data_IF_297091476749
#
_entry.id   IF_297091476749
#
_cell.length_a   1.000
_cell.length_b   1.000
_cell.length_c   1.000
_cell.angle_alpha   90.00
_cell.angle_beta   90.00
_cell.angle_gamma   90.00
#
_symmetry.space_group_name_H-M   'P 1'
#
loop_
_entity.id
_entity.type
_entity.pdbx_description
1 polymer ?
#
# COMPACT_ATOMS: atom_id res chain seq x y z
N UNK A 1 4.77 -10.47 -4.67
CA UNK A 1 4.08 -10.67 -3.36
C UNK A 1 5.15 -11.52 -2.67
N UNK A 2 6.12 -12.34 -3.14
CA UNK A 2 7.60 -13.11 -2.68
C UNK A 2 8.04 -11.90 -2.12
N UNK A 3 8.91 -10.98 -2.07
CA UNK A 3 9.45 -10.30 -1.20
C UNK A 3 8.64 -10.16 0.02
N UNK A 4 6.92 -9.66 -0.44
CA UNK A 4 6.25 -9.41 1.46
C UNK A 4 6.36 -10.54 1.77
N UNK A 5 6.07 -11.90 1.62
CA UNK A 5 6.10 -13.02 2.60
C UNK A 5 7.46 -12.68 3.05
N UNK A 6 8.52 -13.23 2.58
CA UNK A 6 10.27 -12.61 2.75
C UNK A 6 10.54 -12.07 3.89
N UNK A 7 9.84 -11.19 3.83
CA UNK A 7 9.85 -9.73 4.94
C UNK A 7 9.12 -10.18 6.00
N UNK A 8 7.66 -11.04 6.05
CA UNK A 8 7.00 -11.47 7.20
C UNK A 8 7.69 -11.97 7.28
N UNK A 9 8.67 -13.20 7.39
CA UNK A 9 9.19 -14.32 7.70
C UNK A 9 10.28 -13.86 8.30
N UNK A 10 10.97 -12.52 8.40
CA UNK A 10 11.51 -11.92 9.21
C UNK A 10 11.45 -11.35 10.41
N UNK A 11 9.91 -11.43 10.23
CA UNK A 11 9.42 -10.35 11.75
C UNK A 11 9.09 -11.46 12.83
N UNK A 12 9.56 -11.12 13.85
CA UNK A 12 8.91 -11.64 15.23
C UNK A 12 8.14 -12.11 15.51
N UNK A 13 7.16 -13.29 16.13
CA UNK A 13 6.18 -13.67 15.91
C UNK A 13 5.02 -12.95 16.77
N UNK A 14 5.71 -12.08 17.62
CA UNK A 14 5.04 -10.95 18.41
C UNK A 14 4.37 -9.67 17.25
N UNK A 15 4.92 -9.35 16.35
CA UNK A 15 4.54 -8.06 15.39
C UNK A 15 4.01 -9.30 14.40
N UNK A 16 3.17 -10.20 14.34
CA UNK A 16 3.15 -10.97 13.52
C UNK A 16 1.09 -11.36 14.02
N UNK A 17 0.41 -10.97 15.51
CA UNK A 17 -0.22 -11.36 15.64
C UNK A 17 -1.57 -10.67 14.92
N UNK A 18 -2.73 -11.54 14.66
CA UNK A 18 -3.88 -11.02 13.85
C UNK A 18 -5.04 -10.84 14.75
N UNK A 19 -5.49 -9.81 14.88
CA UNK A 19 -7.28 -9.43 15.91
C UNK A 19 -7.49 -10.54 16.01
N UNK A 20 -7.63 -11.54 15.78
CA UNK A 20 -8.35 -13.03 16.26
C UNK A 20 -7.27 -14.07 17.04
N UNK A 21 -5.85 -13.36 17.22
CA UNK A 21 -4.67 -13.71 18.19
C UNK A 21 -3.78 -15.18 17.35
N UNK A 22 -4.11 -15.43 16.06
CA UNK A 22 -3.05 -15.97 15.22
C UNK A 22 -2.04 -15.42 14.53
N UNK A 23 -1.32 -16.18 14.43
CA UNK A 23 -0.10 -15.65 13.09
C UNK A 23 0.13 -15.73 11.94
N UNK A 24 -0.10 -14.16 11.60
CA UNK A 24 -0.05 -14.38 10.03
C UNK A 24 0.82 -14.62 9.45
N UNK A 25 0.84 -15.68 8.45
CA UNK A 25 1.52 -16.39 7.69
C UNK A 25 2.32 -16.35 6.08
N UNK A 26 1.11 -15.17 5.52
CA UNK A 26 1.18 -14.65 4.30
C UNK A 26 0.20 -13.42 4.16
N UNK A 27 1.34 -12.46 3.36
CA UNK A 27 0.75 -11.40 2.65
C UNK A 27 0.03 -11.73 1.50
N UNK A 28 -1.42 -11.04 1.43
CA UNK A 28 -2.20 -10.91 0.16
C UNK A 28 -2.77 -10.02 0.02
N UNK A 29 -2.50 -10.13 -1.45
CA UNK A 29 -3.43 -8.44 -2.08
C UNK A 29 -5.03 -8.49 -2.11
N UNK A 30 -5.18 -7.60 -1.89
CA UNK A 30 -7.38 -7.95 -1.70
C UNK A 30 -7.81 -8.17 -2.82
N UNK A 31 -8.63 -9.05 -3.00
CA UNK A 31 -9.19 -9.70 -3.44
C UNK A 31 -10.23 -8.61 -4.30
N UNK A 32 -9.95 -8.12 -5.50
CA UNK A 32 -10.52 -7.06 -6.03
C UNK A 32 -11.58 -8.00 -6.48
N UNK A 33 -12.40 -8.76 -6.77
CA UNK A 33 -14.11 -9.44 -6.97
C UNK A 33 -14.61 -9.39 -5.41
N UNK A 34 -13.88 -9.52 -4.37
CA UNK A 34 -14.38 -9.68 -3.18
C UNK A 34 -14.93 -8.23 -2.74
N UNK A 35 -14.22 -7.04 -3.26
CA UNK A 35 -14.35 -5.50 -3.25
C UNK A 35 -15.16 -5.23 -4.25
N UNK A 36 -15.68 -5.71 -5.24
CA UNK A 36 -16.78 -5.74 -6.75
C UNK A 36 -17.99 -5.80 -5.75
N UNK A 37 -18.32 -6.92 -5.28
CA UNK A 37 -19.08 -7.73 -4.60
C UNK A 37 -19.67 -7.16 -3.23
N UNK A 38 -18.68 -6.39 -2.30
CA UNK A 38 -18.89 -5.65 -1.28
C UNK A 38 -19.31 -4.12 -1.57
N UNK A 39 -18.47 -3.29 -2.44
CA UNK A 39 -18.93 -2.03 -3.25
C UNK A 39 -18.42 -1.64 -4.65
N UNK A 40 -19.20 -2.16 -5.33
CA UNK A 40 -19.28 -2.10 -7.01
C UNK A 40 -18.76 -0.62 -7.35
N UNK A 41 -18.95 0.74 -6.25
CA UNK A 41 -19.25 1.87 -6.26
C UNK A 41 -16.98 2.16 -6.68
N UNK A 42 -16.59 1.70 -5.48
CA UNK A 42 -15.63 1.88 -5.33
C UNK A 42 -14.68 0.95 -6.51
N UNK A 43 -14.85 -0.15 -6.43
CA UNK A 43 -14.14 -0.95 -7.27
C UNK A 43 -13.43 -1.11 -8.66
N UNK A 44 -14.84 -0.21 -9.15
CA UNK A 44 -15.11 -0.28 -10.72
C UNK A 44 -14.10 1.14 -11.30
N UNK A 45 -14.27 1.77 -10.34
CA UNK A 45 -14.15 3.38 -11.35
C UNK A 45 -12.15 4.26 -10.55
N UNK A 46 -11.56 3.26 -9.49
CA UNK A 46 -10.24 3.07 -9.52
C UNK A 46 -9.22 3.51 -10.04
N UNK A 47 -9.10 2.37 -11.09
CA UNK A 47 -8.06 2.18 -12.35
C UNK A 47 -8.68 3.25 -13.41
N UNK A 48 -9.77 3.96 -13.29
CA UNK A 48 -9.61 5.34 -13.90
C UNK A 48 -9.67 6.35 -13.70
N UNK A 49 -9.16 6.84 -12.30
CA UNK A 49 -9.17 7.79 -11.22
C UNK A 49 -8.18 8.71 -12.00
N UNK A 50 -6.71 7.80 -11.84
CA UNK A 50 -5.70 8.32 -12.48
C UNK A 50 -5.42 9.31 -13.83
N UNK A 51 -6.21 8.17 -14.75
CA UNK A 51 -6.72 8.50 -16.56
C UNK A 51 -7.11 9.96 -16.61
N UNK A 52 -8.52 9.56 -15.37
CA UNK A 52 -9.65 10.68 -15.67
C UNK A 52 -8.53 12.14 -15.05
N UNK A 53 -7.64 12.19 -13.89
CA UNK A 53 -7.37 12.99 -12.70
C UNK A 53 -6.24 14.00 -13.95
N UNK A 54 -5.62 12.83 -14.89
CA UNK A 54 -4.79 13.86 -16.07
C UNK A 54 -5.14 14.01 -17.07
N UNK A 55 -6.39 13.88 -17.86
CA UNK A 55 -7.29 14.26 -18.50
C UNK A 55 -7.82 15.55 -18.21
N UNK A 56 -8.37 16.06 -17.34
CA UNK A 56 -9.71 16.86 -16.60
C UNK A 56 -8.81 17.88 -15.93
N UNK A 57 -7.54 17.22 -14.88
CA UNK A 57 -6.82 18.79 -14.00
C UNK A 57 -5.60 18.95 -14.76
N UNK A 58 -4.94 20.21 -14.19
CA UNK A 58 -3.49 20.39 -14.35
C UNK A 58 -2.65 19.65 -13.46
N UNK A 59 -2.12 18.72 -13.34
CA UNK A 59 -1.45 18.20 -12.48
C UNK A 59 -0.30 18.83 -12.05
N UNK A 60 -0.31 19.21 -10.86
CA UNK A 60 0.71 20.08 -10.07
C UNK A 60 1.30 19.03 -9.16
N UNK A 61 0.91 18.32 -8.60
CA UNK A 61 2.06 17.43 -7.76
C UNK A 61 0.97 16.20 -8.22
N UNK A 62 2.24 14.97 -8.22
CA UNK A 62 1.96 13.99 -8.48
C UNK A 62 2.81 13.24 -7.43
N UNK A 63 2.58 12.27 -6.52
CA UNK A 63 4.15 11.73 -5.57
C UNK A 63 3.00 10.24 -5.51
N UNK A 64 3.66 8.79 -5.96
CA UNK A 64 3.23 7.56 -6.03
C UNK A 64 3.80 7.44 -4.33
N UNK A 65 2.95 6.91 -3.24
CA UNK A 65 2.93 6.81 -1.71
C UNK A 65 3.27 5.30 -1.62
N UNK A 66 3.80 4.17 -2.56
CA UNK A 66 3.73 2.56 -2.22
C UNK A 66 2.64 1.99 -1.99
N UNK A 67 2.92 1.04 -0.83
CA UNK A 67 1.59 0.27 -0.85
C UNK A 67 1.84 -0.86 -1.47
N UNK A 68 2.58 -1.18 -2.47
CA UNK A 68 2.63 -2.28 -3.20
C UNK A 68 2.88 -3.32 -2.41
N UNK A 69 3.68 -3.42 -1.63
CA UNK A 69 4.24 -4.28 -0.64
C UNK A 69 3.63 -4.42 0.68
N UNK A 70 4.09 -3.03 1.17
CA UNK A 70 3.69 -2.82 2.53
C UNK A 70 2.08 -3.02 3.19
N UNK A 71 1.14 -2.86 2.14
CA UNK A 71 -0.56 -2.56 2.06
C UNK A 71 -0.35 -4.29 2.41
N UNK A 72 -0.98 -5.19 1.79
CA UNK A 72 -0.89 -6.33 1.84
C UNK A 72 0.40 -7.10 2.99
N UNK A 73 1.29 -6.52 3.13
CA UNK A 73 2.01 -7.15 4.18
C UNK A 73 1.05 -6.61 5.80
N UNK A 74 0.86 -5.77 6.22
CA UNK A 74 0.70 -4.63 7.23
C UNK A 74 -0.88 -4.82 7.50
N UNK A 75 -1.71 -5.68 6.55
CA UNK A 75 -3.27 -6.05 6.43
C UNK A 75 -3.27 -6.57 7.46
N UNK A 76 -4.18 -6.51 8.86
CA UNK A 76 -4.60 -7.26 10.17
C UNK A 76 -3.25 -7.50 10.91
N UNK A 77 -2.28 -6.61 11.03
CA UNK A 77 -1.08 -6.40 11.41
C UNK A 77 -0.45 -5.49 11.79
N UNK A 78 -1.17 -4.39 11.28
CA UNK A 78 -0.12 -2.55 11.74
C UNK A 78 -0.35 -2.45 12.93
N UNK A 79 -1.10 -2.60 13.89
CA UNK A 79 -1.46 -2.25 15.05
C UNK A 79 0.24 -2.70 16.01
N UNK A 80 0.36 -3.75 15.67
CA UNK A 80 1.54 -4.33 16.92
C UNK A 80 2.67 -3.51 16.33
N UNK A 81 3.24 -2.36 15.17
CA UNK A 81 4.21 -1.64 15.31
C UNK A 81 4.37 -0.31 15.95
N UNK A 82 3.21 -0.06 16.37
CA UNK A 82 3.45 0.99 17.71
C UNK A 82 3.64 0.93 19.10
N UNK A 83 3.28 -0.33 19.48
CA UNK A 83 3.49 -0.63 20.80
C UNK A 83 5.18 -0.41 21.54
N UNK A 84 6.26 -0.59 20.90
CA UNK A 84 7.25 -0.22 21.29
C UNK A 84 8.31 0.50 20.20
N UNK A 85 9.30 0.50 20.64
CA UNK A 85 10.42 0.98 19.68
C UNK A 85 11.05 0.27 18.92
N UNK A 86 11.38 -1.03 18.81
CA UNK A 86 11.04 -2.81 17.67
C UNK A 86 10.47 -2.15 16.85
N UNK A 87 9.03 -2.25 16.91
CA UNK A 87 7.90 -2.21 16.26
C UNK A 87 7.98 -0.82 15.09
N UNK A 88 8.38 0.29 15.51
CA UNK A 88 8.52 1.26 14.70
C UNK A 88 10.13 1.27 13.83
N UNK A 89 11.30 0.67 14.83
CA UNK A 89 12.03 0.43 13.84
C UNK A 89 12.19 -0.33 12.51
N UNK A 90 11.18 -1.34 13.13
CA UNK A 90 10.91 -2.81 11.85
C UNK A 90 10.31 -1.74 11.08
N UNK A 91 9.26 -0.97 11.60
CA UNK A 91 8.19 -0.51 10.66
C UNK A 91 9.03 0.76 9.91
N UNK A 92 9.76 1.45 10.30
CA UNK A 92 10.60 2.22 9.54
C UNK A 92 11.76 1.59 8.47
N UNK A 93 12.20 0.99 8.65
CA UNK A 93 13.04 -0.51 8.38
C UNK A 93 12.27 -0.87 6.53
N UNK A 94 11.58 -1.32 6.62
CA UNK A 94 10.47 -2.16 5.74
C UNK A 94 9.84 -0.84 4.86
N UNK A 95 9.21 0.39 5.19
CA UNK A 95 9.08 1.83 4.84
C UNK A 95 10.07 2.13 3.82
N UNK A 96 11.11 2.07 4.09
CA UNK A 96 12.96 2.83 3.68
C UNK A 96 12.66 1.58 2.19
N UNK A 97 12.99 0.31 2.57
CA UNK A 97 13.42 -1.08 1.41
C UNK A 97 11.92 -0.87 0.44
N UNK A 98 10.50 -0.31 1.13
CA UNK A 98 9.33 -0.38 0.10
C UNK A 98 10.12 0.92 -1.09
N UNK A 99 10.44 2.29 -0.46
CA UNK A 99 10.82 3.17 -1.28
C UNK A 99 12.10 3.14 -2.15
N UNK A 100 13.00 2.43 -1.78
CA UNK A 100 14.18 2.33 -2.24
C UNK A 100 14.17 0.91 -3.18
N UNK A 101 12.99 0.21 -3.37
CA UNK A 101 12.52 -0.69 -4.40
C UNK A 101 11.37 -0.16 -5.38
N UNK A 102 10.51 1.03 -4.86
CA UNK A 102 10.17 2.05 -5.96
C UNK A 102 11.15 2.72 -7.00
N UNK A 103 12.42 3.00 -6.35
CA UNK A 103 12.99 3.88 -6.81
C UNK A 103 13.78 3.67 -7.90
N UNK A 104 14.55 2.33 -7.85
CA UNK A 104 15.20 1.59 -8.46
C UNK A 104 14.29 0.67 -10.12
N UNK A 105 13.04 1.21 -9.44
CA UNK A 105 11.55 0.74 -10.58
C UNK A 105 11.13 -1.16 -10.14
N UNK A 106 12.10 -1.48 -9.42
CA UNK A 106 11.37 -3.07 -9.11
C UNK A 106 10.07 -3.05 -8.72
N UNK A 107 9.37 -2.43 -8.12
CA UNK A 107 8.30 -2.30 -7.92
C UNK A 107 7.35 -0.94 -8.46
N UNK A 108 6.46 -0.98 -8.40
CA UNK A 108 5.03 0.46 -8.55
C UNK A 108 4.81 0.57 -7.51
N UNK A 109 3.37 1.62 -7.48
CA UNK A 109 3.09 2.02 -6.36
C UNK A 109 1.18 1.82 -6.85
N UNK A 110 0.99 1.01 -5.87
CA UNK A 110 -0.64 0.99 -5.30
C UNK A 110 -1.48 2.18 -5.11
N UNK A 111 -1.02 2.88 -4.35
CA UNK A 111 -0.91 4.28 -3.90
C UNK A 111 -0.86 5.65 -4.54
N UNK A 112 -1.49 6.39 -4.72
CA UNK A 112 -0.74 8.25 -4.99
C UNK A 112 -1.41 9.14 -4.60
N UNK A 113 -0.64 10.31 -4.21
CA UNK A 113 -1.49 11.51 -3.89
C UNK A 113 -1.06 12.56 -4.59
N UNK A 114 -1.86 13.28 -5.59
CA UNK A 114 -2.10 14.00 -6.25
C UNK A 114 -2.50 15.63 -5.87
N UNK A 115 -2.09 16.66 -6.57
CA UNK A 115 -2.77 17.93 -6.34
C UNK A 115 -2.75 18.46 -7.87
N UNK A 116 -4.63 19.09 -7.96
CA UNK A 116 -4.74 19.22 -9.25
C UNK A 116 -4.83 20.43 -9.39
N UNK A 117 -5.04 21.79 -10.68
CA UNK A 117 -5.47 23.21 -10.52
C UNK A 117 -6.69 22.95 -12.19
N UNK A 118 -6.78 23.90 -12.02
CA UNK A 118 -8.10 23.86 -13.40
C UNK A 118 -7.56 23.95 -14.49
N UNK A 119 -7.76 23.26 -15.51
CA UNK A 119 -6.99 23.64 -16.89
C UNK A 119 -7.55 24.51 -17.66
N UNK A 120 -6.63 25.85 -17.63
CA UNK A 120 -6.70 26.99 -18.07
C UNK A 120 -6.72 27.01 -19.67
N UNK A 121 -8.09 26.10 -20.67
CA UNK A 121 -8.07 25.97 -22.18
C UNK A 121 -7.85 27.67 -22.88
N UNK A 122 -6.79 27.83 -23.33
CA UNK A 122 -6.55 29.11 -24.09
C UNK A 122 -7.21 28.95 -25.69
#
# INVERSE_FOLDING_TARGET
MEIANGMLQCLPASHRITPAGGIKQKARKPNIYKLKIVDPSEAINSENIEKAFKNHLQVIQYTPTGGTLLSPLLNQIAFNFDKDETGRRLLNTMIKLEKELMKCGDIGSDYMFAVGGKKINH
#
